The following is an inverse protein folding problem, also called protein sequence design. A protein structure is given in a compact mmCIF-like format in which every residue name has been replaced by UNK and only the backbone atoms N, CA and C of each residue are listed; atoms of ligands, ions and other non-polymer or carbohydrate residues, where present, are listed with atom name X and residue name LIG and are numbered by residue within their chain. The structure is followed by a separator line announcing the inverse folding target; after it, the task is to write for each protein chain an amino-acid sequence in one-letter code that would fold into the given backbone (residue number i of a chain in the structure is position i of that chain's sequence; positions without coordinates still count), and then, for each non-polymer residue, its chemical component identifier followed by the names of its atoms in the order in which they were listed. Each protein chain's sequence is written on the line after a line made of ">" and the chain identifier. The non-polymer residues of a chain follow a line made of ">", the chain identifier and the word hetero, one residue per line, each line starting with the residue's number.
data_IF_701668244514
#
_entry.id   IF_701668244514
#
_cell.length_a   1.000
_cell.length_b   1.000
_cell.length_c   1.000
_cell.angle_alpha   90.00
_cell.angle_beta   90.00
_cell.angle_gamma   90.00
#
_symmetry.space_group_name_H-M   'P 1'
#
loop_
_entity.id
_entity.type
_entity.pdbx_description
1 polymer ?
#
# COMPACT_ATOMS: atom_id res chain seq x y z
N UNK A 1 13.33 52.97 40.27
CA UNK A 1 13.73 52.55 40.74
C UNK A 1 14.13 52.08 41.68
N UNK A 2 15.24 51.05 42.20
CA UNK A 2 16.23 50.33 42.62
C UNK A 2 16.33 50.02 43.88
N UNK A 3 16.24 48.65 43.69
CA UNK A 3 17.65 47.79 43.80
C UNK A 3 17.53 47.42 45.50
N UNK A 4 18.07 46.02 46.17
CA UNK A 4 19.17 45.27 46.01
C UNK A 4 19.23 44.31 46.53
N UNK A 5 20.10 43.15 45.85
CA UNK A 5 21.47 42.66 46.54
C UNK A 5 21.10 41.26 47.65
N UNK A 6 21.55 40.18 47.99
CA UNK A 6 23.46 40.02 48.03
C UNK A 6 23.40 38.41 47.92
N UNK A 7 23.77 37.72 47.04
CA UNK A 7 25.28 37.44 47.21
C UNK A 7 25.50 36.38 48.71
N UNK A 8 26.41 35.45 48.96
CA UNK A 8 27.90 34.96 47.96
C UNK A 8 28.17 33.40 48.11
N UNK A 9 29.18 33.08 47.27
CA UNK A 9 29.68 31.74 47.18
C UNK A 9 30.58 30.94 48.25
N UNK A 10 30.62 29.76 48.42
CA UNK A 10 32.34 29.31 48.78
C UNK A 10 32.35 27.93 47.68
N UNK A 11 33.75 27.95 47.13
CA UNK A 11 34.22 27.55 46.18
C UNK A 11 35.24 26.19 47.51
N UNK A 12 35.11 24.64 46.98
CA UNK A 12 36.95 24.00 46.88
C UNK A 12 36.76 22.47 46.77
N UNK A 13 38.02 22.24 46.31
CA UNK A 13 37.91 20.95 45.55
C UNK A 13 38.12 19.54 46.24
N UNK A 14 37.99 18.33 45.94
CA UNK A 14 38.71 17.41 45.82
C UNK A 14 39.02 16.64 47.34
N UNK A 15 38.14 15.42 48.00
CA UNK A 15 39.34 14.07 48.25
C UNK A 15 38.24 13.10 48.62
N UNK A 16 38.30 11.76 47.71
CA UNK A 16 37.62 10.80 48.60
C UNK A 16 36.17 10.49 48.81
N UNK A 17 36.05 9.06 48.65
CA UNK A 17 34.81 8.12 48.63
C UNK A 17 33.21 8.33 48.02
N UNK A 18 33.49 7.68 47.06
CA UNK A 18 31.78 7.12 46.51
C UNK A 18 30.67 7.16 47.15
N UNK A 19 29.59 7.77 46.16
CA UNK A 19 28.07 7.52 46.09
C UNK A 19 27.55 7.61 44.97
N UNK A 20 27.23 7.09 44.20
CA UNK A 20 26.49 7.08 42.74
C UNK A 20 25.10 7.59 43.18
N UNK A 21 24.86 8.84 42.43
CA UNK A 21 23.26 8.79 41.50
C UNK A 21 23.31 9.72 40.62
N UNK A 22 23.36 8.95 39.13
CA UNK A 22 23.08 9.19 38.26
C UNK A 22 22.04 10.74 37.88
N UNK A 23 21.53 11.44 37.26
CA UNK A 23 20.70 12.14 36.58
C UNK A 23 21.19 12.84 35.80
N UNK A 24 21.07 12.10 34.17
CA UNK A 24 21.30 12.19 32.54
C UNK A 24 20.56 12.14 32.00
N UNK A 25 18.71 12.91 31.89
CA UNK A 25 17.73 12.60 31.60
C UNK A 25 17.54 14.03 30.92
N UNK A 26 17.79 14.20 29.80
CA UNK A 26 17.32 15.44 28.80
C UNK A 26 17.52 14.85 27.33
N UNK A 27 18.67 13.95 26.82
CA UNK A 27 19.26 13.97 25.38
C UNK A 27 19.08 12.22 24.91
N UNK A 28 17.28 12.15 25.10
CA UNK A 28 17.03 11.18 24.30
C UNK A 28 15.64 11.32 23.62
N UNK A 29 15.21 12.67 23.53
CA UNK A 29 13.29 13.59 22.98
C UNK A 29 13.90 13.66 21.65
N UNK A 30 14.78 13.41 20.75
CA UNK A 30 14.82 13.36 19.42
C UNK A 30 14.51 12.24 18.13
N UNK A 31 15.58 11.24 19.14
CA UNK A 31 14.60 9.44 18.34
C UNK A 31 13.78 9.18 18.32
N UNK A 32 13.00 9.23 18.97
CA UNK A 32 11.50 8.34 19.61
C UNK A 32 10.26 8.80 18.63
N UNK A 33 10.84 10.27 17.62
CA UNK A 33 9.72 10.48 17.18
C UNK A 33 9.73 9.72 15.61
N UNK A 34 11.02 9.58 14.96
CA UNK A 34 10.84 8.75 13.95
C UNK A 34 10.48 7.41 13.30
N UNK A 35 10.28 6.68 14.65
CA UNK A 35 9.51 5.35 14.87
C UNK A 35 8.51 5.73 15.16
N UNK A 36 7.53 6.62 14.82
CA UNK A 36 5.88 7.23 14.70
C UNK A 36 5.46 6.83 13.62
N UNK A 37 6.03 6.21 12.40
CA UNK A 37 5.52 5.41 11.53
C UNK A 37 5.10 3.77 12.22
N UNK A 38 4.04 3.81 13.18
CA UNK A 38 3.42 2.77 13.86
C UNK A 38 2.78 1.99 12.52
N UNK A 39 3.00 1.23 12.20
CA UNK A 39 2.24 0.64 10.78
C UNK A 39 1.43 -0.46 12.26
N UNK A 40 0.04 0.13 12.46
CA UNK A 40 -0.86 0.04 12.83
C UNK A 40 -1.40 -1.46 11.64
N UNK A 41 -1.59 -2.66 12.36
CA UNK A 41 -1.95 -3.79 11.55
C UNK A 41 -1.02 -4.53 11.42
N UNK A 42 -0.82 -5.70 11.53
CA UNK A 42 -0.06 -6.73 10.83
C UNK A 42 -0.31 -6.28 9.19
N UNK A 43 0.97 -5.75 8.81
CA UNK A 43 1.12 -5.64 6.88
C UNK A 43 0.52 -7.46 6.65
N UNK A 44 0.05 -7.72 6.17
CA UNK A 44 -0.01 -8.37 4.72
C UNK A 44 0.92 -8.10 3.86
N UNK A 45 1.59 -9.39 4.55
CA UNK A 45 3.23 -9.26 4.40
C UNK A 45 3.46 -9.15 2.42
N UNK A 46 2.67 -9.27 2.20
CA UNK A 46 2.68 -9.39 0.65
C UNK A 46 3.47 -7.72 -0.28
N UNK A 47 4.11 -7.70 -0.99
CA UNK A 47 5.07 -6.86 -1.42
C UNK A 47 4.00 -6.41 -2.38
N UNK A 48 3.08 -6.87 -2.84
CA UNK A 48 1.66 -6.71 -4.19
C UNK A 48 0.18 -6.62 -3.46
N UNK A 49 0.31 -5.82 -2.12
CA UNK A 49 -1.38 -5.56 -2.26
C UNK A 49 -2.15 -5.04 -2.95
N UNK A 50 -1.78 -4.18 -3.85
CA UNK A 50 -2.54 -3.60 -4.87
C UNK A 50 -2.85 -4.64 -6.10
N UNK A 51 -1.70 -5.52 -6.62
CA UNK A 51 -1.86 -6.86 -7.41
C UNK A 51 -3.46 -7.39 -6.80
N UNK A 52 -3.06 -7.69 -5.41
CA UNK A 52 -4.11 -8.96 -4.54
C UNK A 52 -5.58 -8.21 -4.89
N UNK A 53 -5.95 -6.79 -4.45
CA UNK A 53 -7.23 -6.23 -4.67
C UNK A 53 -7.41 -6.46 -5.76
N UNK A 54 -6.67 -5.90 -7.24
CA UNK A 54 -6.86 -5.82 -8.46
C UNK A 54 -7.82 -7.24 -8.88
N UNK A 55 -6.76 -8.55 -8.71
CA UNK A 55 -7.43 -9.75 -8.51
C UNK A 55 -8.54 -9.98 -7.65
N UNK A 56 -8.87 -9.70 -7.40
CA UNK A 56 -9.99 -9.93 -6.23
C UNK A 56 -11.10 -9.13 -6.66
N UNK A 57 -11.25 -7.93 -7.25
CA UNK A 57 -12.08 -7.16 -7.81
C UNK A 57 -11.75 -7.82 -9.30
N UNK A 58 -11.08 -8.17 -10.43
CA UNK A 58 -11.15 -8.70 -11.36
C UNK A 58 -11.88 -10.38 -11.29
N UNK A 59 -11.51 -10.78 -10.16
CA UNK A 59 -12.47 -11.79 -10.29
C UNK A 59 -13.75 -12.17 -9.64
N UNK A 60 -14.10 -11.41 -9.05
CA UNK A 60 -15.85 -10.86 -8.52
C UNK A 60 -16.33 -10.64 -9.70
N UNK A 61 -15.86 -9.95 -11.13
CA UNK A 61 -16.45 -9.43 -12.26
C UNK A 61 -17.35 -10.80 -12.49
N UNK A 62 -18.69 -10.93 -12.84
CA UNK A 62 -19.66 -11.75 -13.58
C UNK A 62 -19.17 -12.19 -14.79
N UNK A 63 -18.69 -13.56 -14.88
CA UNK A 63 -18.40 -13.77 -16.36
C UNK A 63 -19.05 -15.09 -16.62
N UNK A 64 -19.25 -15.16 -17.92
CA UNK A 64 -20.03 -16.03 -19.07
C UNK A 64 -19.18 -17.30 -18.88
N UNK A 65 -19.40 -18.58 -18.52
CA UNK A 65 -18.33 -19.78 -18.42
C UNK A 65 -17.54 -19.58 -17.84
N UNK A 66 -16.87 -21.18 -17.76
CA UNK A 66 -15.55 -20.94 -17.30
C UNK A 66 -14.23 -20.34 -17.72
N UNK A 67 -13.17 -20.11 -17.46
CA UNK A 67 -11.96 -19.31 -17.88
C UNK A 67 -11.06 -19.36 -16.50
N UNK A 68 -10.01 -18.48 -17.22
CA UNK A 68 -8.74 -18.10 -16.16
C UNK A 68 -8.66 -16.30 -16.75
N UNK A 69 -8.65 -15.94 -15.10
CA UNK A 69 -8.69 -14.67 -15.21
C UNK A 69 -7.76 -14.08 -14.37
N UNK A 70 -7.17 -12.42 -14.73
CA UNK A 70 -5.80 -12.17 -14.70
C UNK A 70 -6.07 -11.02 -14.52
N UNK A 71 -5.57 -10.11 -13.25
CA UNK A 71 -5.38 -9.17 -12.85
C UNK A 71 -4.41 -8.63 -13.90
N UNK A 72 -3.79 -7.69 -15.06
CA UNK A 72 -2.66 -7.43 -15.64
C UNK A 72 -2.49 -5.42 -15.26
N UNK A 73 -1.30 -5.49 -14.76
CA UNK A 73 -0.69 -3.75 -14.53
C UNK A 73 -0.64 -3.30 -16.07
N UNK A 74 -1.19 -2.17 -15.61
CA UNK A 74 -0.93 -0.70 -17.12
C UNK A 74 -0.26 0.35 -16.35
N UNK A 75 0.01 0.85 -17.37
CA UNK A 75 1.75 1.83 -16.69
C UNK A 75 0.72 3.03 -17.35
N UNK A 76 0.58 4.19 -16.20
CA UNK A 76 -0.28 5.19 -16.93
C UNK A 76 0.32 6.25 -17.92
N UNK A 77 -0.10 6.52 -18.94
CA UNK A 77 0.15 6.93 -20.11
C UNK A 77 0.54 6.27 -20.97
N UNK A 78 0.77 5.18 -20.92
CA UNK A 78 0.90 4.01 -21.89
C UNK A 78 -0.08 4.21 -22.84
N UNK A 79 0.33 4.28 -24.51
CA UNK A 79 -0.65 3.73 -25.61
C UNK A 79 -2.12 2.71 -25.54
N UNK A 80 -1.51 1.22 -25.33
CA UNK A 80 -2.03 0.33 -25.43
C UNK A 80 -3.30 0.52 -24.12
N UNK A 81 -4.52 0.30 -24.82
CA UNK A 81 -5.30 0.33 -23.59
C UNK A 81 -5.52 -1.42 -23.55
N UNK A 82 -6.83 -1.24 -22.60
CA UNK A 82 -7.07 -2.82 -21.97
C UNK A 82 -7.12 -3.64 -23.00
N UNK A 83 -7.88 -3.38 -23.95
CA UNK A 83 -8.53 -4.42 -25.00
C UNK A 83 -7.44 -4.81 -25.98
N UNK A 84 -6.48 -3.89 -26.24
CA UNK A 84 -5.28 -4.14 -26.89
C UNK A 84 -4.52 -5.09 -26.08
N UNK A 85 -4.22 -4.67 -24.73
CA UNK A 85 -3.13 -5.53 -23.59
C UNK A 85 -3.67 -7.09 -23.59
N UNK A 86 -4.82 -7.17 -23.00
CA UNK A 86 -5.36 -8.59 -23.36
C UNK A 86 -5.40 -9.39 -24.07
N UNK A 87 -5.93 -8.77 -25.62
CA UNK A 87 -5.58 -9.37 -26.64
C UNK A 87 -4.07 -9.59 -27.09
N UNK A 88 -3.11 -9.50 -26.77
CA UNK A 88 -1.22 -9.05 -27.08
C UNK A 88 -1.01 -10.56 -26.74
N UNK A 89 -0.40 -11.33 -28.02
CA UNK A 89 0.39 -12.41 -27.81
C UNK A 89 1.34 -12.55 -27.07
N UNK A 90 2.26 -11.41 -26.90
CA UNK A 90 3.32 -11.70 -25.86
C UNK A 90 2.89 -11.20 -24.26
N UNK A 91 1.41 -10.97 -24.11
CA UNK A 91 0.72 -11.25 -22.78
C UNK A 91 0.68 -13.15 -22.60
N UNK A 92 -0.22 -13.01 -23.50
CA UNK A 92 -0.42 -15.47 -23.37
C UNK A 92 0.58 -15.78 -23.58
N UNK A 93 1.66 -15.75 -24.11
CA UNK A 93 3.06 -16.30 -24.34
C UNK A 93 4.09 -16.36 -22.79
N UNK A 94 3.17 -15.35 -21.80
CA UNK A 94 3.77 -15.42 -20.23
C UNK A 94 3.21 -16.15 -19.76
N UNK A 95 1.54 -17.27 -19.87
CA UNK A 95 0.98 -18.10 -19.39
C UNK A 95 1.77 -19.48 -19.77
N UNK A 96 1.00 -20.65 -19.15
CA UNK A 96 1.42 -22.00 -19.21
C UNK A 96 0.89 -22.28 -20.50
N UNK A 97 1.02 -23.46 -21.20
CA UNK A 97 0.72 -23.85 -22.70
C UNK A 97 -0.13 -24.12 -23.01
N UNK A 98 -0.91 -24.15 -22.39
CA UNK A 98 -2.58 -24.55 -22.10
C UNK A 98 -3.02 -23.43 -22.35
N UNK A 99 -2.74 -22.04 -21.74
CA UNK A 99 -3.38 -20.41 -22.03
C UNK A 99 -2.80 -20.04 -23.28
N UNK A 100 -2.23 -20.34 -23.76
CA UNK A 100 -1.66 -19.85 -25.36
C UNK A 100 -3.13 -20.13 -26.79
N UNK A 101 -3.08 -21.37 -26.41
CA UNK A 101 -4.35 -21.45 -27.56
C UNK A 101 -5.84 -20.96 -26.96
N UNK A 102 -6.21 -19.91 -25.99
CA UNK A 102 -7.34 -19.80 -25.40
C UNK A 102 -7.61 -18.37 -26.18
N UNK A 103 -8.78 -18.36 -26.20
CA UNK A 103 -9.41 -16.98 -26.60
C UNK A 103 -9.02 -15.99 -25.24
N UNK A 104 -8.75 -14.66 -25.56
CA UNK A 104 -8.24 -13.75 -24.42
C UNK A 104 -8.91 -12.42 -24.94
N UNK A 105 -9.84 -11.84 -23.90
CA UNK A 105 -10.12 -10.76 -24.21
C UNK A 105 -10.32 -10.01 -22.92
N UNK A 106 -10.41 -8.59 -22.76
CA UNK A 106 -11.13 -7.98 -21.62
C UNK A 106 -12.22 -7.90 -20.93
N UNK A 107 -12.63 -7.48 -20.04
CA UNK A 107 -13.68 -7.62 -19.36
C UNK A 107 -13.85 -6.32 -18.96
N UNK A 108 -12.67 -5.83 -18.12
CA UNK A 108 -13.01 -4.71 -17.31
C UNK A 108 -11.34 -4.06 -17.48
N UNK A 109 -11.64 -2.08 -16.76
CA UNK A 109 -10.40 -1.70 -16.22
C UNK A 109 -10.54 -0.93 -15.03
N UNK A 110 -9.37 -1.17 -14.56
CA UNK A 110 -9.55 -0.88 -12.51
C UNK A 110 -8.20 0.37 -12.74
N UNK A 111 -9.20 1.46 -11.64
CA UNK A 111 -8.01 2.08 -11.30
C UNK A 111 -8.20 1.78 -10.07
N UNK A 112 -6.96 0.89 -9.39
CA UNK A 112 -6.46 0.71 -8.01
C UNK A 112 -6.05 2.01 -7.19
N UNK A 113 -6.55 2.64 -6.45
CA UNK A 113 -5.87 4.04 -6.18
C UNK A 113 -4.63 3.49 -4.71
N UNK A 114 -3.71 4.63 -5.19
CA UNK A 114 -2.83 4.37 -4.36
C UNK A 114 -2.26 5.12 -3.35
N UNK A 115 -2.08 4.71 -1.98
CA UNK A 115 -1.76 5.95 -0.68
C UNK A 115 -3.44 6.10 -0.21
N UNK A 116 -4.04 5.14 0.13
CA UNK A 116 -5.35 5.33 0.53
C UNK A 116 -5.10 4.33 2.21
N UNK A 117 -5.82 5.25 2.64
CA UNK A 117 -6.22 4.73 4.53
C UNK A 117 -6.22 3.35 4.61
N UNK A 118 -5.35 3.23 5.52
CA UNK A 118 -5.43 1.79 5.40
C UNK A 118 -5.91 1.36 6.77
N UNK A 119 -7.19 0.51 7.05
CA UNK A 119 -7.56 0.29 8.20
C UNK A 119 -7.05 -0.57 8.97
N UNK A 120 -7.31 -0.09 10.21
CA UNK A 120 -7.03 -1.08 11.50
C UNK A 120 -7.28 -2.44 10.96
N UNK A 121 -5.99 -3.79 11.76
CA UNK A 121 -6.65 -5.22 11.79
C UNK A 121 -8.37 -4.99 12.40
N UNK A 122 -9.19 -5.60 12.18
CA UNK A 122 -9.90 -6.09 12.61
C UNK A 122 -10.46 -7.71 13.05
N UNK A 123 -9.43 -8.20 13.08
CA UNK A 123 -9.53 -9.63 13.63
C UNK A 123 -10.12 -9.79 15.29
N UNK A 124 -9.83 -8.95 16.52
CA UNK A 124 -9.94 -9.18 17.61
C UNK A 124 -11.27 -7.94 18.06
N UNK A 125 -11.14 -6.72 17.31
CA UNK A 125 -11.66 -5.70 17.83
C UNK A 125 -12.31 -5.06 16.69
N UNK A 126 -13.72 -4.53 16.55
CA UNK A 126 -14.02 -3.44 15.27
C UNK A 126 -13.83 -2.42 15.49
N UNK A 127 -12.32 -2.02 15.65
CA UNK A 127 -11.72 -0.64 15.11
C UNK A 127 -12.44 -0.28 13.77
N UNK A 128 -11.79 1.28 13.74
CA UNK A 128 -12.35 2.09 12.62
C UNK A 128 -13.34 2.31 11.59
N UNK A 129 -14.80 1.75 12.53
CA UNK A 129 -15.93 1.71 12.09
C UNK A 129 -16.08 3.05 11.41
N UNK A 130 -16.98 2.85 10.37
CA UNK A 130 -17.65 3.97 9.79
C UNK A 130 -16.15 4.86 8.80
N UNK A 131 -15.34 4.21 8.52
CA UNK A 131 -13.84 4.71 7.92
C UNK A 131 -13.42 4.10 6.86
N UNK A 132 -13.11 4.87 5.58
CA UNK A 132 -12.88 4.41 3.85
C UNK A 132 -11.65 3.93 4.01
N UNK A 133 -11.90 2.44 3.43
CA UNK A 133 -10.46 1.95 2.98
C UNK A 133 -9.68 2.24 2.06
N UNK A 134 -9.40 0.94 1.28
CA UNK A 134 -8.72 0.94 -0.20
C UNK A 134 -9.91 1.19 -0.93
N UNK A 135 -9.63 2.16 -2.13
CA UNK A 135 -10.72 2.56 -3.07
C UNK A 135 -10.01 2.04 -4.26
N UNK A 136 -10.93 1.09 -5.29
CA UNK A 136 -11.12 0.81 -6.34
C UNK A 136 -11.78 1.78 -7.73
N UNK A 137 -11.77 2.26 -8.57
CA UNK A 137 -12.55 2.67 -9.37
C UNK A 137 -13.26 1.31 -10.67
N UNK A 138 -13.76 1.11 -11.12
CA UNK A 138 -14.47 0.38 -12.52
C UNK A 138 -15.15 1.05 -13.26
N UNK A 139 -13.77 1.02 -14.91
CA UNK A 139 -13.89 2.35 -15.68
C UNK A 139 -15.36 1.70 -16.78
N UNK A 140 -15.52 0.69 -16.72
CA UNK A 140 -16.78 -0.80 -16.76
C UNK A 140 -16.70 0.21 -18.96
N UNK A 141 -15.21 -0.05 -18.88
CA UNK A 141 -14.61 -0.32 -20.35
C UNK A 141 -13.34 -1.01 -20.34
N UNK A 142 -13.13 -1.38 -21.70
CA UNK A 142 -11.54 -1.67 -21.77
C UNK A 142 -10.47 -1.14 -23.12
N UNK A 143 -11.72 0.07 -23.27
CA UNK A 143 -11.04 1.32 -24.51
C UNK A 143 -10.31 2.82 -23.96
N UNK A 144 -10.52 2.54 -22.54
CA UNK A 144 -10.40 3.48 -21.78
C UNK A 144 -8.43 4.20 -21.85
N UNK A 145 -8.48 4.88 -22.58
CA UNK A 145 -6.49 4.98 -22.90
C UNK A 145 -6.18 6.60 -22.09
N UNK A 146 -5.10 6.68 -21.80
CA UNK A 146 -4.47 8.01 -20.80
C UNK A 146 -4.43 6.96 -19.64
N UNK A 147 -4.14 8.13 -18.26
CA UNK A 147 -4.01 7.71 -17.36
C UNK A 147 -5.08 7.48 -16.17
N UNK A 148 -6.15 6.51 -16.81
CA UNK A 148 -7.25 6.13 -16.56
C UNK A 148 -6.89 5.27 -15.26
N UNK A 149 -6.95 3.59 -16.46
CA UNK A 149 -7.04 2.44 -15.64
C UNK A 149 -5.69 2.12 -15.28
N UNK A 150 -4.82 1.55 -14.33
CA UNK A 150 -3.66 1.14 -13.62
C UNK A 150 -3.90 -0.56 -13.81
N UNK A 151 -4.91 -1.30 -14.10
CA UNK A 151 -4.52 -2.69 -14.29
C UNK A 151 -5.92 -3.07 -15.22
N UNK A 152 -5.73 -4.13 -15.99
CA UNK A 152 -6.72 -4.99 -16.79
C UNK A 152 -6.81 -6.12 -16.21
N UNK A 153 -8.70 -5.94 -16.22
CA UNK A 153 -8.87 -7.62 -16.19
C UNK A 153 -9.10 -8.47 -16.95
N UNK A 154 -7.91 -9.43 -17.35
CA UNK A 154 -8.25 -9.76 -18.79
C UNK A 154 -8.72 -11.59 -18.60
N UNK A 155 -9.47 -11.97 -19.55
CA UNK A 155 -9.83 -13.28 -19.25
C UNK A 155 -9.17 -14.32 -20.83
N UNK A 156 -9.02 -15.26 -19.96
CA UNK A 156 -8.67 -16.60 -20.69
C UNK A 156 -10.03 -17.62 -20.94
N UNK A 157 -10.59 -17.73 -22.02
CA UNK A 157 -11.07 -18.44 -22.11
C UNK A 157 -11.35 -19.88 -23.57
N UNK A 158 -11.46 -20.88 -22.66
CA UNK A 158 -11.78 -22.20 -24.17
C UNK A 158 -13.10 -21.82 -24.99
N UNK A 159 -13.22 -21.62 -26.15
CA UNK A 159 -14.36 -21.90 -26.52
C UNK A 159 -15.02 -22.97 -27.29
#
# INVERSE_FOLDING_TARGET
>A
MVAQFVKTCFVLMNLAGGFSFLVADSVKRSHLQDHLRVRRGFRSYFYNYLDEIAMATCAAIPSNGPGLIYAVRRTCGEKPDCKHICTDKKLREQGPKEVHNLTWDCTESLHVYKRQPALADNYDEYTDSHKLGLAVFRHHSCTVADCGPNYCCCRAVAL
#
